data_IF_571367253185
#
_entry.id   IF_571367253185
#
_cell.length_a   1.000
_cell.length_b   1.000
_cell.length_c   1.000
_cell.angle_alpha   90.00
_cell.angle_beta   90.00
_cell.angle_gamma   90.00
#
_symmetry.space_group_name_H-M   'P 1'
#
loop_
_entity.id
_entity.type
_entity.pdbx_description
1 polymer ?
#
# COMPACT_ATOMS: atom_id res chain seq x y z
N UNK A 1 38.83 -64.67 54.02
CA UNK A 1 38.10 -65.36 54.70
C UNK A 1 36.71 -64.98 55.28
N UNK A 2 36.05 -66.13 55.41
CA UNK A 2 34.12 -65.72 55.12
C UNK A 2 34.32 -64.99 54.07
N UNK A 3 32.86 -65.34 53.54
CA UNK A 3 31.56 -66.16 53.91
C UNK A 3 31.12 -66.43 52.58
N UNK A 4 30.19 -68.08 51.80
CA UNK A 4 29.71 -68.52 51.39
C UNK A 4 28.57 -67.97 51.00
N UNK A 5 27.72 -67.85 50.08
CA UNK A 5 26.25 -68.44 49.51
C UNK A 5 25.77 -67.60 48.67
N UNK A 6 25.35 -68.33 47.18
CA UNK A 6 24.76 -69.61 47.30
C UNK A 6 23.28 -69.26 46.02
N UNK A 7 23.12 -69.69 45.25
CA UNK A 7 21.92 -69.68 44.39
C UNK A 7 21.41 -69.43 43.39
N UNK A 8 21.63 -69.68 41.81
CA UNK A 8 20.71 -69.12 40.85
C UNK A 8 19.79 -69.50 41.17
N UNK A 9 18.77 -68.29 40.85
CA UNK A 9 17.79 -68.14 40.34
C UNK A 9 17.20 -68.31 38.71
N UNK A 10 16.65 -68.85 37.72
CA UNK A 10 16.41 -68.18 36.87
C UNK A 10 15.53 -67.46 36.71
N UNK A 11 15.15 -66.09 36.28
CA UNK A 11 14.44 -64.80 35.47
C UNK A 11 14.56 -64.54 34.43
N UNK A 12 13.51 -65.01 33.40
CA UNK A 12 13.17 -63.91 32.42
C UNK A 12 13.10 -62.91 32.49
N UNK A 13 13.49 -61.81 31.23
CA UNK A 13 14.11 -60.69 30.80
C UNK A 13 12.77 -60.30 30.05
N UNK A 14 11.59 -59.98 30.43
CA UNK A 14 10.62 -59.10 30.31
C UNK A 14 11.61 -57.87 29.12
N UNK A 15 11.47 -57.85 27.77
CA UNK A 15 11.17 -56.89 27.28
C UNK A 15 10.34 -55.93 27.54
N UNK A 16 10.41 -54.85 28.41
CA UNK A 16 9.73 -53.89 28.56
C UNK A 16 10.05 -52.93 27.46
N UNK A 17 8.81 -52.90 26.64
CA UNK A 17 9.15 -51.96 25.54
C UNK A 17 8.49 -50.29 26.04
N UNK A 18 8.97 -49.52 26.06
CA UNK A 18 8.53 -48.51 26.40
C UNK A 18 8.12 -47.86 25.55
N UNK A 19 6.43 -47.67 25.39
CA UNK A 19 6.04 -46.79 24.25
C UNK A 19 6.36 -45.68 25.11
N UNK A 20 7.02 -44.92 24.30
CA UNK A 20 7.33 -43.20 24.42
C UNK A 20 6.15 -42.64 23.73
N UNK A 21 4.60 -42.42 24.41
CA UNK A 21 3.46 -41.73 24.22
C UNK A 21 4.14 -40.36 23.86
N UNK A 22 4.54 -39.82 22.57
CA UNK A 22 4.71 -38.47 21.98
C UNK A 22 3.43 -37.84 22.08
N UNK A 23 3.19 -36.77 23.68
CA UNK A 23 2.56 -35.98 24.02
C UNK A 23 2.49 -34.85 23.09
N UNK A 24 1.67 -34.89 22.25
CA UNK A 24 1.26 -33.64 21.30
C UNK A 24 0.91 -32.95 21.96
N UNK A 25 1.60 -31.98 22.19
CA UNK A 25 1.34 -30.98 22.80
C UNK A 25 0.48 -29.80 21.81
N UNK A 26 -0.86 -29.63 21.77
CA UNK A 26 -1.28 -28.95 21.11
C UNK A 26 -0.55 -27.43 20.56
N UNK A 27 -0.31 -27.73 19.82
CA UNK A 27 0.40 -25.87 18.92
C UNK A 27 -0.43 -25.15 19.48
N UNK A 28 -0.46 -24.16 20.32
CA UNK A 28 -0.84 -23.24 20.82
C UNK A 28 -0.69 -22.28 19.35
N UNK A 29 -1.90 -22.43 18.34
CA UNK A 29 -1.86 -21.27 17.44
C UNK A 29 -1.94 -19.98 18.14
N UNK A 30 -1.26 -19.33 18.71
CA UNK A 30 -1.43 -17.78 18.55
C UNK A 30 -2.73 -17.08 17.56
N UNK A 31 -3.96 -17.26 17.96
CA UNK A 31 -4.74 -16.56 17.70
C UNK A 31 -4.44 -15.42 17.34
N UNK A 32 -4.06 -14.52 16.74
CA UNK A 32 -3.82 -12.93 17.17
C UNK A 32 -5.42 -12.63 17.49
N UNK A 33 -5.60 -12.38 18.26
CA UNK A 33 -7.20 -12.00 18.49
C UNK A 33 -7.44 -11.05 16.94
N UNK A 34 -8.57 -10.65 16.47
CA UNK A 34 -8.36 -9.78 15.59
C UNK A 34 -9.09 -8.41 16.72
N UNK A 35 -7.74 -7.89 17.04
CA UNK A 35 -7.95 -6.32 17.40
C UNK A 35 -8.61 -5.62 16.61
N UNK A 36 -9.92 -5.24 16.36
CA UNK A 36 -10.89 -4.61 15.40
C UNK A 36 -10.21 -3.13 15.29
N UNK A 37 -9.33 -3.48 13.89
CA UNK A 37 -8.46 -2.25 13.99
C UNK A 37 -9.29 -0.78 13.56
N UNK A 38 -9.63 -0.06 14.28
CA UNK A 38 -10.48 1.32 14.18
C UNK A 38 -10.40 1.45 12.69
N UNK A 39 -11.07 1.80 12.10
CA UNK A 39 -11.84 2.33 10.95
C UNK A 39 -11.72 3.36 11.56
N UNK A 40 -11.20 4.67 10.41
CA UNK A 40 -10.65 5.75 10.63
C UNK A 40 -11.59 6.65 10.96
N UNK A 41 -11.64 7.58 12.32
CA UNK A 41 -13.10 8.47 12.85
C UNK A 41 -13.75 9.58 11.82
N UNK A 42 -12.76 9.71 10.50
CA UNK A 42 -12.90 9.90 9.82
C UNK A 42 -14.06 9.74 8.41
N UNK A 43 -14.06 8.41 8.18
CA UNK A 43 -15.57 8.37 7.63
C UNK A 43 -16.88 7.52 8.28
N UNK A 44 -17.16 8.48 9.06
CA UNK A 44 -18.16 8.38 9.32
C UNK A 44 -18.88 9.94 9.70
N UNK A 45 -18.19 10.51 9.20
CA UNK A 45 -18.63 12.13 8.69
C UNK A 45 -17.65 12.60 7.85
N UNK A 46 -17.99 12.89 6.51
CA UNK A 46 -17.67 13.99 5.53
C UNK A 46 -17.02 14.96 5.97
N UNK A 47 -15.92 15.12 5.80
CA UNK A 47 -15.30 16.90 6.72
C UNK A 47 -15.91 17.29 5.58
N UNK A 48 -16.23 17.58 4.71
CA UNK A 48 -17.33 18.72 3.42
C UNK A 48 -18.42 19.16 4.09
N UNK A 49 -18.49 19.70 5.07
CA UNK A 49 -19.81 20.54 4.71
C UNK A 49 -19.85 21.92 4.00
N UNK A 50 -20.78 22.79 4.20
CA UNK A 50 -21.14 23.82 2.68
C UNK A 50 -20.12 24.51 2.09
N UNK A 51 -20.32 24.31 0.50
CA UNK A 51 -19.46 24.60 -0.36
C UNK A 51 -18.37 23.53 -0.90
N UNK A 52 -18.48 22.14 -0.58
CA UNK A 52 -18.27 21.50 -1.42
C UNK A 52 -18.53 20.10 -2.19
N UNK A 53 -18.01 20.41 -3.33
CA UNK A 53 -18.86 19.29 -4.60
C UNK A 53 -18.09 17.92 -4.55
N UNK A 54 -19.02 16.75 -4.37
CA UNK A 54 -18.81 15.43 -4.35
C UNK A 54 -19.13 15.10 -6.14
N UNK A 55 -17.63 15.19 -6.71
CA UNK A 55 -17.59 14.46 -8.18
C UNK A 55 -17.16 13.36 -8.41
N UNK A 56 -17.98 12.67 -9.44
CA UNK A 56 -17.81 11.48 -9.68
C UNK A 56 -17.34 11.59 -11.34
N UNK A 57 -16.08 10.52 -11.10
CA UNK A 57 -15.03 10.66 -12.35
C UNK A 57 -14.81 9.03 -13.19
N UNK A 58 -15.06 9.05 -14.08
CA UNK A 58 -14.80 8.04 -14.76
C UNK A 58 -13.36 7.84 -15.96
N UNK A 59 -12.47 7.25 -16.19
CA UNK A 59 -11.55 7.19 -16.69
C UNK A 59 -10.99 6.25 -17.76
N UNK A 60 -11.43 6.31 -18.96
CA UNK A 60 -11.51 4.77 -19.94
C UNK A 60 -12.42 5.67 -20.64
N UNK A 61 -13.26 4.73 -21.69
CA UNK A 61 -13.07 3.11 -21.52
C UNK A 61 -11.48 2.58 -21.72
N UNK A 62 -11.07 1.62 -20.68
CA UNK A 62 -9.82 0.88 -21.14
C UNK A 62 -9.78 -0.69 -21.52
N UNK A 63 -9.69 -0.78 -22.86
CA UNK A 63 -9.70 -1.95 -23.34
C UNK A 63 -8.39 -3.36 -22.61
N UNK A 64 -8.78 -4.41 -21.99
CA UNK A 64 -7.88 -5.35 -21.22
C UNK A 64 -7.87 -6.87 -21.93
N UNK A 65 -6.72 -6.71 -22.45
CA UNK A 65 -6.78 -8.17 -23.22
C UNK A 65 -6.61 -9.40 -22.84
N UNK A 66 -6.92 -10.67 -22.71
CA UNK A 66 -7.23 -11.52 -22.11
C UNK A 66 -5.46 -11.86 -21.17
N UNK A 67 -4.93 -12.35 -20.10
CA UNK A 67 -4.00 -12.59 -19.52
C UNK A 67 -3.33 -11.07 -18.80
N UNK A 68 -3.98 -9.82 -19.26
CA UNK A 68 -3.12 -8.46 -19.33
C UNK A 68 -2.26 -8.47 -17.97
N UNK A 69 -0.94 -7.90 -18.15
CA UNK A 69 0.12 -7.76 -17.38
C UNK A 69 1.19 -6.79 -17.08
N UNK A 70 0.27 -5.32 -17.58
CA UNK A 70 1.08 -4.65 -18.39
C UNK A 70 0.59 -3.08 -17.89
N UNK A 71 1.67 -2.76 -17.51
CA UNK A 71 1.62 -1.21 -16.93
C UNK A 71 1.90 -0.04 -18.21
N UNK A 72 0.49 0.34 -17.97
CA UNK A 72 -0.15 1.49 -19.21
C UNK A 72 -0.36 2.89 -18.86
N UNK A 73 -0.34 4.20 -19.61
CA UNK A 73 -0.45 5.39 -19.40
C UNK A 73 -1.54 5.83 -20.00
N UNK A 74 -2.28 6.54 -19.79
CA UNK A 74 -3.72 7.44 -19.98
C UNK A 74 -3.01 8.72 -20.14
N UNK A 75 -2.89 9.90 -20.68
CA UNK A 75 -2.14 11.15 -21.34
C UNK A 75 -3.29 11.91 -22.09
N UNK A 76 -4.30 11.28 -22.02
CA UNK A 76 -5.50 11.95 -22.65
C UNK A 76 -6.97 12.73 -21.99
N UNK A 77 -7.23 11.65 -21.71
CA UNK A 77 -8.82 11.75 -21.23
C UNK A 77 -9.24 11.37 -19.74
N UNK A 78 -8.18 11.97 -18.66
CA UNK A 78 -7.70 11.73 -16.97
C UNK A 78 -8.96 12.95 -16.81
N UNK A 79 -10.21 12.95 -16.13
CA UNK A 79 -11.18 13.56 -16.09
C UNK A 79 -10.66 14.41 -14.51
N UNK A 80 -10.94 15.44 -14.34
CA UNK A 80 -10.86 16.10 -12.73
C UNK A 80 -11.42 17.38 -12.82
N UNK A 81 -11.60 17.46 -11.53
CA UNK A 81 -12.10 19.34 -11.47
C UNK A 81 -11.83 20.05 -12.35
N UNK A 82 -12.85 20.69 -13.37
CA UNK A 82 -12.54 21.58 -14.49
C UNK A 82 -12.11 23.10 -13.49
N UNK A 83 -12.40 23.53 -12.28
CA UNK A 83 -11.88 24.92 -11.65
C UNK A 83 -11.03 24.82 -10.50
N UNK A 84 -10.21 26.23 -10.08
CA UNK A 84 -9.17 25.93 -9.38
C UNK A 84 -9.75 25.45 -7.95
N UNK A 85 -9.17 24.67 -6.97
CA UNK A 85 -9.67 24.53 -5.96
C UNK A 85 -8.68 23.50 -4.92
N UNK A 86 -9.20 22.61 -4.14
CA UNK A 86 -8.92 21.73 -2.95
C UNK A 86 -9.44 20.75 -3.21
N UNK A 87 -9.02 19.32 -3.56
CA UNK A 87 -9.20 18.39 -3.06
C UNK A 87 -8.47 18.03 -1.84
N UNK A 88 -9.83 17.29 -0.96
CA UNK A 88 -9.54 17.19 0.27
C UNK A 88 -10.04 15.22 0.76
N UNK A 89 -10.27 14.93 -0.39
CA UNK A 89 -10.91 13.17 -0.28
C UNK A 89 -10.73 12.57 -1.77
N UNK A 90 -10.51 11.31 -2.07
CA UNK A 90 -10.61 10.30 -3.04
C UNK A 90 -10.68 9.11 -2.74
N UNK A 91 -11.63 9.00 -3.57
CA UNK A 91 -11.54 7.59 -3.02
C UNK A 91 -11.80 6.45 -4.72
N UNK A 92 -11.21 5.73 -4.40
CA UNK A 92 -10.80 4.83 -6.38
C UNK A 92 -11.63 3.73 -6.43
N UNK A 93 -12.02 3.28 -7.76
CA UNK A 93 -12.77 2.00 -7.97
C UNK A 93 -12.46 1.67 -9.49
N UNK A 94 -12.68 0.05 -9.59
CA UNK A 94 -12.79 -0.05 -11.09
C UNK A 94 -14.20 -0.50 -11.54
N UNK A 95 -15.04 -0.48 -12.50
CA UNK A 95 -15.80 -0.45 -12.70
C UNK A 95 -15.79 -1.51 -14.57
N UNK A 96 -17.06 -2.77 -14.73
CA UNK A 96 -16.96 -2.89 -16.47
C UNK A 96 -17.57 -1.84 -16.98
N UNK A 97 -17.45 -1.66 -18.10
CA UNK A 97 -18.23 -0.99 -19.00
C UNK A 97 -19.36 -1.48 -19.27
N UNK A 98 -21.02 -0.24 -19.46
CA UNK A 98 -22.19 -1.18 -19.95
C UNK A 98 -22.13 -1.20 -21.13
N UNK A 99 -23.51 -2.20 -21.92
CA UNK A 99 -23.00 -2.65 -23.11
C UNK A 99 -23.35 -1.87 -24.22
N UNK A 100 -23.58 -0.24 -23.40
CA UNK A 100 -23.55 0.56 -24.57
C UNK A 100 -21.49 1.35 -24.70
N UNK A 101 -21.28 0.91 -24.40
CA UNK A 101 -19.92 1.07 -24.14
C UNK A 101 -19.56 2.26 -22.87
N UNK A 102 -20.60 2.65 -22.22
CA UNK A 102 -20.25 4.04 -21.07
C UNK A 102 -20.30 3.38 -19.93
N UNK A 103 -19.33 4.11 -18.81
CA UNK A 103 -19.55 4.02 -17.43
C UNK A 103 -20.80 4.35 -16.51
N UNK A 104 -21.13 3.60 -15.46
CA UNK A 104 -20.66 2.40 -15.14
C UNK A 104 -21.56 1.06 -14.92
N UNK A 105 -20.66 -0.12 -15.34
CA UNK A 105 -21.50 -1.33 -15.07
C UNK A 105 -21.26 -1.58 -13.35
N UNK A 106 -21.26 -3.29 -13.49
CA UNK A 106 -20.61 -3.53 -11.84
C UNK A 106 -19.06 -3.75 -11.76
N UNK A 107 -19.03 -3.30 -10.74
CA UNK A 107 -17.69 -3.80 -9.82
C UNK A 107 -17.41 -5.04 -9.91
N UNK A 108 -16.05 -5.47 -10.58
CA UNK A 108 -15.71 -7.03 -10.80
C UNK A 108 -15.41 -7.62 -9.54
N UNK A 109 -15.49 -8.71 -9.62
CA UNK A 109 -14.19 -9.74 -8.78
C UNK A 109 -12.82 -9.02 -8.57
N UNK A 110 -12.63 -9.48 -7.54
CA UNK A 110 -11.09 -9.11 -7.64
C UNK A 110 -9.96 -10.29 -8.56
N UNK A 111 -10.45 -11.21 -8.15
CA UNK A 111 -10.40 -12.77 -8.43
C UNK A 111 -10.56 -12.64 -10.07
N UNK A 112 -11.09 -11.97 -10.79
CA UNK A 112 -10.98 -12.33 -12.17
C UNK A 112 -10.40 -10.89 -13.13
N UNK A 113 -10.84 -9.72 -12.58
CA UNK A 113 -10.26 -8.30 -12.98
C UNK A 113 -9.88 -6.97 -11.83
N UNK A 114 -9.07 -7.00 -11.42
CA UNK A 114 -8.75 -6.04 -10.86
C UNK A 114 -8.25 -4.71 -11.21
N UNK A 115 -8.39 -3.55 -10.35
CA UNK A 115 -6.72 -2.80 -10.44
C UNK A 115 -5.69 -3.21 -10.02
N UNK A 116 -4.84 -3.63 -10.20
CA UNK A 116 -3.03 -3.99 -9.80
C UNK A 116 -2.76 -2.35 -8.79
N UNK A 117 -2.53 -1.62 -9.79
CA UNK A 117 -1.45 -0.24 -9.38
C UNK A 117 -2.50 0.75 -10.31
N UNK A 118 -3.08 2.24 -10.06
CA UNK A 118 -3.17 3.10 -10.53
C UNK A 118 -2.63 4.48 -9.65
N UNK A 119 -2.04 5.02 -10.42
CA UNK A 119 -1.22 6.30 -10.45
C UNK A 119 -1.89 7.40 -10.78
N UNK A 120 -2.04 8.61 -10.11
CA UNK A 120 -2.58 9.62 -10.66
C UNK A 120 -1.28 10.51 -10.67
N UNK A 121 -0.89 11.40 -11.77
CA UNK A 121 0.09 12.16 -12.19
C UNK A 121 -0.53 13.76 -12.37
N UNK A 122 -0.10 14.53 -11.92
CA UNK A 122 0.00 15.97 -12.37
C UNK A 122 0.83 16.55 -13.51
N UNK A 123 0.97 17.89 -14.10
CA UNK A 123 1.36 18.59 -14.81
C UNK A 123 1.46 20.35 -13.95
N UNK A 124 -0.04 20.54 -12.89
CA UNK A 124 0.10 21.47 -12.36
C UNK A 124 0.91 21.57 -11.26
N UNK A 125 1.29 23.07 -11.68
CA UNK A 125 2.33 24.06 -11.01
C UNK A 125 1.72 24.25 -9.45
N UNK A 126 0.59 24.12 -9.02
CA UNK A 126 -0.45 24.19 -8.17
C UNK A 126 -0.07 23.32 -6.88
N UNK A 127 -0.06 21.39 -7.80
CA UNK A 127 0.12 20.57 -6.56
C UNK A 127 1.38 19.57 -6.95
N UNK A 128 2.23 20.68 -7.38
CA UNK A 128 3.75 20.00 -7.20
C UNK A 128 4.31 19.42 -6.08
N UNK A 129 4.32 18.01 -6.20
CA UNK A 129 5.12 17.22 -5.78
C UNK A 129 6.45 17.05 -5.33
N UNK A 130 7.14 16.24 -4.28
CA UNK A 130 8.48 16.20 -4.24
C UNK A 130 8.95 14.62 -3.83
N UNK A 131 10.11 14.54 -3.92
CA UNK A 131 10.53 12.90 -4.49
C UNK A 131 10.74 12.74 -5.75
N UNK A 132 10.17 11.73 -6.20
CA UNK A 132 9.95 11.09 -7.72
C UNK A 132 9.37 12.26 -8.39
N UNK A 133 10.34 12.43 -9.68
CA UNK A 133 9.11 13.16 -10.74
C UNK A 133 9.01 11.92 -11.87
N UNK A 134 8.26 12.19 -12.51
CA UNK A 134 7.80 11.50 -13.94
C UNK A 134 8.46 11.91 -15.02
N UNK A 135 9.19 11.91 -15.82
CA UNK A 135 9.09 12.63 -17.17
C UNK A 135 8.78 12.10 -18.36
N UNK A 136 7.27 12.37 -19.00
CA UNK A 136 7.11 12.26 -20.30
C UNK A 136 7.29 13.11 -21.43
N UNK A 137 8.62 12.91 -22.19
CA UNK A 137 9.09 14.05 -23.13
C UNK A 137 9.76 15.20 -22.44
N UNK A 138 9.89 15.04 -21.43
CA UNK A 138 10.82 16.26 -20.61
C UNK A 138 10.29 16.84 -20.04
N UNK A 139 9.04 16.78 -19.94
CA UNK A 139 8.23 17.73 -18.94
C UNK A 139 7.59 16.75 -17.77
N UNK A 140 8.04 17.52 -16.16
CA UNK A 140 8.02 17.17 -14.99
C UNK A 140 6.51 16.52 -14.71
N UNK A 141 6.08 15.58 -14.16
CA UNK A 141 4.84 14.59 -13.96
C UNK A 141 5.10 14.45 -12.36
N UNK A 142 4.05 14.79 -11.59
CA UNK A 142 3.84 14.86 -10.10
C UNK A 142 2.89 13.75 -9.96
N UNK A 143 3.23 12.92 -9.25
CA UNK A 143 2.32 11.79 -8.70
C UNK A 143 1.74 12.31 -7.05
N UNK A 144 0.47 12.11 -7.40
CA UNK A 144 -0.49 12.41 -5.87
C UNK A 144 -0.86 11.54 -5.29
N UNK A 145 -1.56 10.62 -5.90
CA UNK A 145 -2.18 9.65 -5.64
C UNK A 145 -1.74 8.45 -6.46
N UNK A 146 -2.01 7.37 -5.01
CA UNK A 146 -1.92 5.37 -5.86
C UNK A 146 -3.00 4.80 -4.69
N UNK A 147 -2.93 3.96 -5.65
CA UNK A 147 -3.98 2.90 -5.30
C UNK A 147 -3.63 1.23 -6.01
N UNK A 148 -3.90 0.39 -4.97
CA UNK A 148 -4.12 -0.97 -5.92
C UNK A 148 -5.53 -1.84 -5.83
N UNK A 149 -4.63 -3.15 -5.51
CA UNK A 149 -6.01 -4.21 -5.27
C UNK A 149 -6.77 -3.54 -4.02
N UNK A 150 -5.30 -3.24 -3.00
CA UNK A 150 -5.88 -2.25 -1.67
C UNK A 150 -7.43 -1.43 -1.63
N UNK A 151 -7.60 -0.54 -2.58
CA UNK A 151 -8.09 0.33 -2.79
C UNK A 151 -8.15 1.39 -1.64
N UNK A 152 -7.15 1.70 -1.56
CA UNK A 152 -6.31 3.08 -0.34
C UNK A 152 -7.17 4.29 -0.42
N UNK A 153 -7.91 4.77 0.41
CA UNK A 153 -8.91 5.77 -0.01
C UNK A 153 -8.34 7.29 0.77
N UNK A 154 -7.94 8.16 0.23
CA UNK A 154 -7.24 8.86 0.78
C UNK A 154 -8.15 10.05 1.01
N UNK A 155 -7.79 10.86 2.45
CA UNK A 155 -8.65 11.55 2.89
C UNK A 155 -7.62 12.62 3.61
N UNK A 156 -7.36 14.01 3.32
CA UNK A 156 -6.72 14.55 4.25
C UNK A 156 -7.17 15.33 5.63
N UNK A 157 -6.34 14.95 6.96
CA UNK A 157 -7.05 15.92 8.00
C UNK A 157 -7.78 17.19 7.43
N UNK A 158 -8.99 17.22 8.45
CA UNK A 158 -9.36 18.80 8.48
C UNK A 158 -8.80 19.60 8.69
N UNK A 159 -9.00 21.12 7.26
CA UNK A 159 -8.31 22.33 7.22
C UNK A 159 -6.83 22.02 6.05
N UNK A 160 -6.86 20.99 5.63
CA UNK A 160 -5.96 20.58 4.65
C UNK A 160 -6.56 20.22 3.39
N UNK A 161 -5.99 20.02 2.01
CA UNK A 161 -6.60 20.12 0.96
C UNK A 161 -5.16 19.98 -0.09
N UNK A 162 -5.28 19.22 -0.91
CA UNK A 162 -4.35 19.13 -2.31
C UNK A 162 -5.09 20.35 -3.24
N UNK A 163 -3.95 20.75 -4.02
CA UNK A 163 -4.42 22.07 -4.73
C UNK A 163 -4.37 21.86 -6.01
N UNK A 164 -5.58 21.84 -6.96
CA UNK A 164 -5.52 21.50 -8.36
C UNK A 164 -6.02 22.82 -9.12
N UNK A 165 -5.37 22.77 -10.55
CA UNK A 165 -5.67 23.90 -11.20
C UNK A 165 -6.81 23.53 -12.34
N UNK A 166 -8.11 24.36 -12.59
CA UNK A 166 -8.81 24.19 -13.29
C UNK A 166 -8.09 24.02 -14.50
N UNK A 167 -6.84 24.27 -15.35
CA UNK A 167 -5.96 24.01 -16.29
C UNK A 167 -4.93 22.92 -15.98
N UNK A 168 -4.86 22.02 -15.04
CA UNK A 168 -4.12 20.88 -15.29
C UNK A 168 -3.95 20.44 -16.44
N UNK A 169 -2.94 19.73 -16.64
CA UNK A 169 -3.64 18.14 -17.31
C UNK A 169 -3.21 16.82 -16.03
N UNK A 170 -4.30 16.05 -15.84
CA UNK A 170 -3.80 14.62 -15.01
C UNK A 170 -3.34 13.37 -16.42
N UNK A 171 -2.90 12.50 -15.72
CA UNK A 171 -2.07 11.32 -16.34
C UNK A 171 -2.41 10.42 -15.64
N UNK A 172 -3.18 8.58 -15.60
CA UNK A 172 -2.97 8.16 -14.98
C UNK A 172 -2.30 6.71 -15.56
N UNK A 173 -1.27 6.71 -14.94
CA UNK A 173 -0.39 5.66 -14.87
C UNK A 173 -1.00 4.23 -14.02
N UNK A 174 -1.58 3.06 -14.95
CA UNK A 174 -2.30 1.91 -14.70
C UNK A 174 -1.60 0.86 -15.08
N UNK A 175 -2.18 -0.24 -13.94
CA UNK A 175 -1.96 -1.84 -14.55
C UNK A 175 -3.39 -2.79 -14.35
N UNK A 176 -3.71 -3.36 -14.80
CA UNK A 176 -5.20 -3.85 -14.57
C UNK A 176 -4.82 -5.46 -15.09
N UNK A 177 -5.18 -6.28 -14.13
CA UNK A 177 -4.93 -7.89 -14.55
C UNK A 177 -5.97 -8.31 -14.96
N UNK A 178 -6.53 -9.00 -16.11
CA UNK A 178 -7.46 -9.52 -16.44
C UNK A 178 -7.05 -11.26 -16.67
N UNK A 179 -7.34 -11.85 -15.56
CA UNK A 179 -7.25 -12.97 -14.75
C UNK A 179 -8.36 -13.91 -15.98
N UNK A 180 -8.36 -14.09 -16.94
CA UNK A 180 -9.53 -14.27 -17.87
C UNK A 180 -8.98 -14.87 -19.65
N UNK A 181 -9.27 -15.57 -20.20
CA UNK A 181 -8.91 -15.69 -21.41
C UNK A 181 -9.97 -14.70 -22.56
N UNK A 182 -10.46 -14.38 -22.06
CA UNK A 182 -11.41 -12.74 -22.73
C UNK A 182 -10.72 -11.51 -22.30
N UNK A 183 -11.34 -10.87 -23.20
CA UNK A 183 -10.90 -9.16 -23.51
C UNK A 183 -12.10 -8.75 -22.29
N UNK A 184 -12.04 -7.55 -21.29
CA UNK A 184 -13.00 -7.07 -20.63
C UNK A 184 -12.22 -5.45 -21.05
N UNK A 185 -13.67 -5.01 -20.93
CA UNK A 185 -13.66 -2.84 -21.20
C UNK A 185 -14.10 -2.45 -19.81
N UNK A 186 -13.43 -1.65 -19.01
CA UNK A 186 -13.36 -1.37 -17.74
C UNK A 186 -12.93 0.05 -17.59
N UNK A 187 -13.50 1.18 -16.94
CA UNK A 187 -13.13 2.19 -16.45
C UNK A 187 -12.66 2.16 -14.77
N UNK A 188 -11.92 2.92 -14.74
CA UNK A 188 -11.31 3.06 -13.31
C UNK A 188 -12.00 4.51 -12.82
N UNK A 189 -12.65 4.23 -12.02
CA UNK A 189 -13.46 5.38 -11.50
C UNK A 189 -12.80 5.70 -9.85
N UNK A 190 -13.49 7.30 -9.67
CA UNK A 190 -13.05 7.87 -8.72
C UNK A 190 -14.22 8.67 -8.37
N UNK A 191 -14.01 8.47 -6.70
CA UNK A 191 -15.59 9.63 -6.00
C UNK A 191 -14.44 10.28 -5.35
N UNK A 192 -14.75 12.24 -5.40
CA UNK A 192 -13.82 13.08 -5.18
C UNK A 192 -14.63 14.73 -4.26
N UNK A 193 -14.09 14.07 -3.11
CA UNK A 193 -14.30 15.20 -2.51
C UNK A 193 -13.97 16.47 -2.57
N UNK A 194 -14.40 17.86 -3.36
CA UNK A 194 -13.34 18.82 -3.53
C UNK A 194 -14.04 20.36 -3.53
N UNK A 195 -13.28 21.07 -2.91
CA UNK A 195 -13.72 22.44 -2.29
C UNK A 195 -12.86 23.72 -3.83
N UNK A 196 -13.92 24.09 -4.62
CA UNK A 196 -13.53 25.41 -5.28
C UNK A 196 -13.33 26.56 -4.92
N UNK A 197 -12.21 26.89 -5.23
CA UNK A 197 -11.69 28.12 -4.75
C UNK A 197 -13.01 29.49 -4.55
N UNK A 198 -13.84 29.26 -5.15
CA UNK A 198 -14.85 30.26 -4.94
C UNK A 198 -16.06 30.24 -3.76
N UNK A 199 -15.73 29.05 -3.09
CA UNK A 199 -16.52 28.22 -2.11
C UNK A 199 -15.68 29.22 -0.49
N UNK A 200 -16.60 29.77 -0.07
CA UNK A 200 -16.01 30.51 1.58
C UNK A 200 -15.45 29.13 2.34
N UNK A 201 -15.38 27.84 2.06
CA UNK A 201 -14.87 26.81 2.47
C UNK A 201 -13.20 27.11 2.37
N UNK A 202 -12.99 27.28 1.14
CA UNK A 202 -11.63 27.28 0.54
C UNK A 202 -10.69 28.17 1.11
N UNK A 203 -11.22 29.81 2.10
CA UNK A 203 -10.44 30.40 2.23
C UNK A 203 -9.43 29.70 3.65
N UNK A 204 -9.57 28.68 4.28
CA UNK A 204 -8.91 28.48 5.36
C UNK A 204 -8.54 27.11 5.35
N UNK A 205 -7.95 26.77 4.25
CA UNK A 205 -7.53 25.37 3.51
C UNK A 205 -5.84 25.80 3.37
N UNK A 206 -5.24 25.05 4.19
CA UNK A 206 -3.47 24.88 3.99
C UNK A 206 -3.47 23.90 3.03
N UNK A 207 -2.66 24.60 1.75
CA UNK A 207 -2.23 23.18 0.77
C UNK A 207 -1.50 22.21 1.37
N UNK A 208 -1.65 21.33 1.11
CA UNK A 208 -1.18 19.53 1.08
C UNK A 208 -0.06 19.28 -0.25
N UNK A 209 0.93 19.27 -0.13
CA UNK A 209 1.79 18.66 -0.71
C UNK A 209 2.70 17.56 -0.90
N UNK A 210 2.27 16.48 -1.94
CA UNK A 210 2.46 14.86 -1.85
C UNK A 210 3.90 14.92 -1.65
N UNK A 211 4.78 13.94 -1.37
CA UNK A 211 5.98 13.50 -1.16
C UNK A 211 5.81 12.04 -1.59
N UNK A 212 6.53 11.38 -3.00
CA UNK A 212 6.47 10.41 -3.12
C UNK A 212 7.52 9.26 -3.14
N UNK A 213 7.24 8.97 -1.92
CA UNK A 213 8.33 7.68 -1.44
C UNK A 213 8.12 6.44 -2.51
N UNK A 214 9.22 6.12 -2.43
CA UNK A 214 9.29 4.32 -3.30
C UNK A 214 10.60 3.78 -2.51
N UNK A 215 10.45 2.95 -2.65
CA UNK A 215 11.29 1.51 -1.90
C UNK A 215 12.68 1.11 -3.32
N UNK A 216 11.96 1.64 -4.60
CA UNK A 216 12.43 1.27 -5.97
C UNK A 216 12.95 2.57 -6.74
N UNK A 217 12.66 3.65 -6.36
CA UNK A 217 12.42 5.08 -6.99
C UNK A 217 13.04 5.38 -7.91
N UNK A 218 12.67 6.06 -8.63
CA UNK A 218 13.30 6.28 -10.21
C UNK A 218 13.07 5.33 -11.17
N UNK A 219 11.84 4.41 -11.34
CA UNK A 219 11.67 3.55 -12.09
C UNK A 219 9.83 3.76 -12.22
N UNK A 220 9.70 3.48 -13.53
CA UNK A 220 8.71 3.30 -13.89
C UNK A 220 7.68 2.45 -13.56
N UNK A 221 8.77 1.27 -13.47
CA UNK A 221 8.00 -0.12 -12.86
C UNK A 221 9.04 -0.48 -12.14
N UNK A 222 8.83 0.26 -10.29
CA UNK A 222 9.84 -0.42 -9.56
C UNK A 222 9.29 -1.39 -8.39
N UNK A 223 9.54 -2.09 -9.01
CA UNK A 223 8.92 -3.76 -8.54
C UNK A 223 10.61 -4.67 -7.81
N UNK A 224 10.17 -5.41 -6.75
CA UNK A 224 11.61 -6.42 -6.00
C UNK A 224 11.09 -7.97 -5.87
N UNK A 225 12.03 -8.53 -6.00
CA UNK A 225 11.24 -9.98 -5.61
C UNK A 225 11.98 -10.18 -4.41
N UNK A 226 10.84 -10.63 -3.50
CA UNK A 226 10.96 -11.33 -2.13
C UNK A 226 10.96 -13.33 -2.28
N UNK A 227 11.96 -13.74 -2.10
CA UNK A 227 11.93 -15.51 -2.07
C UNK A 227 11.59 -16.17 -0.95
N UNK A 228 11.01 -17.06 -1.11
CA UNK A 228 10.15 -17.80 0.07
C UNK A 228 11.54 -18.39 1.04
N UNK A 229 11.24 -17.86 2.13
CA UNK A 229 12.28 -18.33 3.18
C UNK A 229 13.79 -17.01 3.41
N UNK A 230 13.46 -16.48 2.28
CA UNK A 230 14.28 -15.29 2.68
C UNK A 230 14.20 -14.56 4.10
N UNK A 231 15.02 -13.47 4.54
CA UNK A 231 15.06 -12.76 5.39
C UNK A 231 14.73 -13.35 6.78
N UNK A 232 13.83 -12.78 8.15
CA UNK A 232 14.52 -13.17 9.27
C UNK A 232 13.05 -13.07 9.88
N UNK A 233 12.82 -14.71 10.63
CA UNK A 233 11.42 -14.87 11.60
C UNK A 233 10.45 -15.22 10.28
N UNK A 234 10.72 -15.16 9.18
CA UNK A 234 9.79 -15.77 7.82
C UNK A 234 9.29 -14.11 7.20
N UNK A 235 10.04 -13.17 7.72
CA UNK A 235 9.56 -11.76 6.76
C UNK A 235 10.77 -11.48 6.16
N UNK A 236 10.88 -10.49 5.39
CA UNK A 236 11.94 -9.98 4.55
C UNK A 236 11.44 -8.46 4.29
N UNK A 237 12.38 -7.50 4.30
CA UNK A 237 12.29 -5.99 4.85
C UNK A 237 13.32 -5.34 3.58
N UNK A 238 12.78 -4.92 2.87
CA UNK A 238 13.34 -4.56 1.28
C UNK A 238 13.49 -2.72 2.07
N UNK A 239 14.86 -2.66 1.58
CA UNK A 239 16.23 -2.67 1.04
C UNK A 239 16.73 -3.45 2.11
N UNK A 240 16.92 -3.31 3.66
CA UNK A 240 17.48 -3.51 4.75
C UNK A 240 17.82 -5.37 4.66
N UNK A 241 17.07 -5.95 4.01
CA UNK A 241 17.40 -7.48 4.11
C UNK A 241 17.35 -7.96 3.07
N UNK A 242 18.07 -7.28 1.83
CA UNK A 242 18.53 -7.11 0.25
C UNK A 242 20.11 -7.70 0.00
N UNK A 243 20.44 -8.22 -0.75
CA UNK A 243 21.90 -8.16 -1.02
C UNK A 243 22.23 -7.16 -2.33
N UNK A 244 22.82 -6.44 -2.25
CA UNK A 244 23.30 -5.12 -3.23
C UNK A 244 21.82 -4.25 -4.04
N UNK A 245 20.64 -4.08 -2.62
CA UNK A 245 19.43 -3.51 -3.07
C UNK A 245 19.43 -2.46 -4.66
N UNK A 246 20.59 -1.93 -4.76
CA UNK A 246 20.95 -0.53 -5.70
C UNK A 246 21.93 -0.98 -6.45
N UNK A 247 22.61 -2.05 -6.74
CA UNK A 247 23.78 -2.31 -7.55
C UNK A 247 24.33 -1.11 -7.16
N UNK A 248 24.99 -0.85 -5.93
CA UNK A 248 26.21 0.38 -5.90
C UNK A 248 26.15 1.39 -5.64
N UNK A 249 24.28 1.77 -6.86
CA UNK A 249 23.69 3.36 -6.21
C UNK A 249 23.90 4.17 -5.09
N UNK A 250 23.13 5.15 -5.11
CA UNK A 250 22.47 5.73 -4.09
C UNK A 250 21.23 5.06 -3.78
N UNK A 251 21.00 5.15 -2.40
CA UNK A 251 19.28 4.61 -2.03
C UNK A 251 18.66 5.34 -2.79
N UNK A 252 17.87 4.54 -3.14
CA UNK A 252 16.36 4.82 -3.75
C UNK A 252 15.15 4.86 -3.00
N UNK A 253 15.23 4.68 -1.91
CA UNK A 253 14.40 4.38 -0.78
C UNK A 253 14.66 5.85 -0.09
N UNK A 254 15.53 6.57 -0.05
CA UNK A 254 15.19 8.10 0.61
C UNK A 254 14.75 9.70 -0.19
N UNK A 255 14.19 10.35 0.89
CA UNK A 255 13.88 11.99 0.04
C UNK A 255 14.71 12.49 1.35
N UNK A 256 15.21 13.35 0.81
CA UNK A 256 16.16 14.50 1.49
C UNK A 256 14.93 16.14 1.47
N UNK A 257 14.63 16.12 2.64
CA UNK A 257 13.58 17.14 3.05
C UNK A 257 14.64 18.94 2.65
N UNK A 258 14.01 19.57 1.82
CA UNK A 258 15.07 20.95 1.64
C UNK A 258 14.28 22.05 2.57
N UNK A 259 13.25 22.27 2.94
CA UNK A 259 12.64 23.33 3.83
C UNK A 259 12.01 22.38 5.08
N UNK A 260 11.74 23.59 5.87
CA UNK A 260 10.47 23.04 7.00
C UNK A 260 9.28 22.51 6.91
N UNK A 261 8.58 21.57 7.27
CA UNK A 261 7.26 21.57 7.21
C UNK A 261 6.90 20.92 8.53
N UNK A 262 5.71 19.97 7.96
CA UNK A 262 4.98 19.11 9.45
C UNK A 262 4.52 18.28 8.24
N UNK A 263 4.74 16.84 8.22
CA UNK A 263 3.63 15.65 7.59
C UNK A 263 2.20 15.54 8.27
N UNK A 264 1.40 15.75 7.65
CA UNK A 264 -0.23 15.67 8.07
C UNK A 264 -0.94 14.43 7.51
N UNK A 265 -0.39 13.26 6.52
CA UNK A 265 -1.23 12.03 6.36
C UNK A 265 -0.02 11.17 5.62
N UNK A 266 -0.34 10.66 5.56
CA UNK A 266 0.25 8.94 4.88
C UNK A 266 -0.34 7.89 4.79
N UNK A 267 -0.28 6.85 3.24
CA UNK A 267 -0.91 5.19 3.72
C UNK A 267 0.47 4.99 2.86
N UNK A 268 0.27 3.38 3.00
CA UNK A 268 1.14 2.81 2.09
C UNK A 268 0.78 2.23 1.24
N UNK A 269 1.28 1.20 0.60
CA UNK A 269 1.14 0.48 -0.77
C UNK A 269 1.85 -0.63 -0.79
N UNK A 270 1.06 -2.25 -0.73
CA UNK A 270 1.60 -3.31 -1.25
C UNK A 270 1.24 -3.91 -2.33
N UNK A 271 2.14 -4.92 -2.68
CA UNK A 271 1.25 -6.16 -3.58
C UNK A 271 1.07 -7.29 -2.74
N UNK A 272 0.54 -8.40 -2.95
CA UNK A 272 0.35 -9.58 -2.74
C UNK A 272 1.72 -10.07 -1.67
N UNK A 273 1.43 -10.45 -0.42
CA UNK A 273 2.53 -10.79 0.07
C UNK A 273 3.35 -10.43 1.16
N UNK A 274 2.66 -8.57 1.12
CA UNK A 274 2.83 -7.70 1.28
C UNK A 274 2.44 -7.99 3.40
N UNK A 275 3.22 -7.43 4.22
CA UNK A 275 2.76 -6.90 5.70
C UNK A 275 3.00 -5.57 5.86
N UNK A 276 3.84 -4.65 5.95
CA UNK A 276 3.70 -3.12 6.58
C UNK A 276 4.48 -2.75 5.36
N UNK A 277 4.62 -0.78 5.18
CA UNK A 277 5.72 -0.28 4.90
C UNK A 277 5.81 0.89 6.36
N UNK A 278 7.22 1.08 6.37
CA UNK A 278 7.92 1.93 7.32
C UNK A 278 8.08 3.14 7.08
N UNK A 279 7.66 4.45 7.78
CA UNK A 279 8.47 5.12 7.12
C UNK A 279 9.40 5.60 8.52
N UNK A 280 10.43 6.12 8.11
CA UNK A 280 11.40 6.64 9.34
C UNK A 280 12.02 7.74 8.71
N UNK A 281 12.43 8.79 10.33
CA UNK A 281 12.72 10.05 9.56
C UNK A 281 14.42 10.04 10.16
N UNK A 282 15.56 10.37 9.23
CA UNK A 282 16.65 10.36 9.76
C UNK A 282 16.90 11.89 9.95
N UNK A 283 17.38 12.49 11.34
CA UNK A 283 18.03 13.76 11.46
C UNK A 283 19.50 13.16 12.05
N UNK A 284 20.59 13.41 10.93
CA UNK A 284 21.91 13.33 11.01
C UNK A 284 22.38 14.18 12.95
N UNK A 285 23.09 13.50 13.54
CA UNK A 285 23.76 14.09 14.63
C UNK A 285 22.20 14.40 15.96
N UNK A 286 21.09 14.10 15.05
CA UNK A 286 20.12 14.14 16.74
C UNK A 286 19.68 12.64 17.88
N UNK A 287 19.89 13.75 19.08
CA UNK A 287 19.67 13.22 20.10
C UNK A 287 17.97 12.54 20.34
N UNK A 288 17.94 11.04 20.23
CA UNK A 288 16.82 10.04 20.19
C UNK A 288 16.48 10.81 22.31
N UNK A 289 15.11 10.84 21.79
CA UNK A 289 14.42 11.36 23.50
C UNK A 289 14.37 9.92 23.82
N UNK A 290 14.11 9.30 25.41
CA UNK A 290 14.22 8.33 25.20
C UNK A 290 12.86 7.18 25.09
N UNK A 291 11.82 8.04 24.70
CA UNK A 291 10.75 7.35 24.45
C UNK A 291 10.45 7.36 22.72
N UNK A 292 11.30 7.96 21.94
CA UNK A 292 11.19 7.83 20.57
C UNK A 292 11.24 6.78 20.12
N UNK A 293 10.66 6.21 18.86
CA UNK A 293 10.44 4.94 18.59
C UNK A 293 11.99 5.07 17.09
N UNK A 294 12.37 3.73 17.59
CA UNK A 294 13.62 3.61 16.50
C UNK A 294 13.70 3.81 15.37
N UNK A 295 13.78 3.87 14.15
CA UNK A 295 14.24 3.65 13.14
C UNK A 295 15.04 2.49 12.56
N UNK A 296 15.37 2.18 11.39
CA UNK A 296 16.27 1.10 11.44
C UNK A 296 17.73 1.59 10.78
N UNK A 297 17.74 2.98 10.66
CA UNK A 297 19.10 3.62 10.95
C UNK A 297 19.53 4.59 12.02
N UNK A 298 21.17 4.78 12.15
CA UNK A 298 21.68 5.62 12.95
C UNK A 298 20.69 7.16 12.93
N UNK A 299 20.78 7.99 14.15
CA UNK A 299 20.13 9.14 14.15
C UNK A 299 18.54 9.12 13.50
N UNK A 300 17.65 7.83 13.85
CA UNK A 300 16.45 7.80 12.91
C UNK A 300 15.07 7.79 13.94
N UNK A 301 13.87 8.11 13.48
CA UNK A 301 13.16 7.81 14.31
C UNK A 301 11.86 7.22 13.92
N UNK A 302 10.94 6.12 13.76
CA UNK A 302 9.73 5.55 13.56
C UNK A 302 8.73 7.03 13.66
N UNK A 303 8.07 7.39 12.15
CA UNK A 303 7.32 8.10 12.68
C UNK A 303 5.74 7.47 11.90
N UNK A 304 5.59 6.37 11.15
CA UNK A 304 4.93 5.48 10.79
C UNK A 304 5.10 4.61 10.46
N UNK A 305 4.02 3.25 10.37
CA UNK A 305 3.97 1.72 10.24
C UNK A 305 2.40 1.95 9.34
N UNK A 306 2.30 1.71 7.78
CA UNK A 306 1.19 1.27 6.97
C UNK A 306 0.99 0.17 7.04
N UNK A 307 0.22 -0.82 7.72
CA UNK A 307 0.04 -2.21 7.93
C UNK A 307 -1.10 -2.60 6.72
N UNK A 308 -1.02 -3.95 6.52
CA UNK A 308 -1.78 -4.51 5.44
C UNK A 308 -2.79 -4.81 6.05
N UNK A 309 -4.40 -4.57 6.51
CA UNK A 309 -4.84 -5.45 7.12
C UNK A 309 -5.75 -6.84 6.19
N UNK A 310 -5.39 -7.64 6.31
CA UNK A 310 -6.45 -8.41 5.32
C UNK A 310 -7.78 -9.19 6.45
N UNK A 311 -8.54 -9.01 5.49
CA UNK A 311 -10.00 -8.83 6.00
C UNK A 311 -9.80 -10.95 5.82
N UNK A 312 -9.12 -11.29 5.21
CA UNK A 312 -9.82 -13.40 4.82
C UNK A 312 -8.50 -14.01 6.09
N UNK A 313 -8.98 -14.89 6.30
CA UNK A 313 -8.14 -15.51 7.58
C UNK A 313 -7.11 -16.12 7.02
N UNK A 314 -6.82 -16.44 5.31
CA UNK A 314 -5.75 -17.02 4.83
C UNK A 314 -4.62 -16.03 5.11
N UNK A 315 -4.86 -14.58 5.13
CA UNK A 315 -3.76 -13.15 5.64
C UNK A 315 -3.24 -13.01 4.34
N UNK A 316 -1.60 -13.13 3.93
CA UNK A 316 -1.12 -12.22 3.21
C UNK A 316 -0.85 -12.48 1.56
N UNK A 317 -1.69 -14.24 1.62
CA UNK A 317 -2.02 -14.55 -0.25
C UNK A 317 -3.23 -14.14 -1.05
N UNK A 318 -4.26 -13.34 0.12
CA UNK A 318 -5.47 -12.90 -0.23
C UNK A 318 -5.50 -11.18 -0.92
N UNK A 319 -6.02 -10.93 -1.54
CA UNK A 319 -6.05 -9.71 -2.43
C UNK A 319 -7.33 -9.06 -1.39
N UNK A 320 -8.40 -9.73 -0.47
CA UNK A 320 -9.21 -9.15 0.35
C UNK A 320 -8.46 -8.19 2.07
N UNK A 321 -7.33 -7.17 1.25
CA UNK A 321 -7.19 -6.31 2.13
C UNK A 321 -7.46 -4.96 2.04
N UNK A 322 -6.90 -4.08 3.02
CA UNK A 322 -6.88 -2.77 3.29
C UNK A 322 -5.33 -2.18 3.75
N UNK A 323 -5.11 -0.67 3.64
CA UNK A 323 -3.91 -0.83 3.67
C UNK A 323 -4.06 0.54 5.14
N UNK A 324 -3.46 0.66 6.39
CA UNK A 324 -3.82 1.60 7.40
C UNK A 324 -2.91 3.09 7.19
N UNK A 325 -3.97 3.92 7.54
CA UNK A 325 -3.52 5.39 7.00
C UNK A 325 -3.57 5.92 8.47
N UNK A 326 -2.47 7.11 8.75
CA UNK A 326 -2.17 8.08 9.85
C UNK A 326 -3.53 8.33 10.16
N UNK A 327 -3.83 8.44 11.34
CA UNK A 327 -4.66 9.51 12.11
C UNK A 327 -4.86 10.99 11.98
N UNK A 328 -5.93 11.84 12.02
CA UNK A 328 -5.85 13.04 11.63
C UNK A 328 -4.79 14.11 12.87
N UNK A 329 -4.30 13.23 13.79
CA UNK A 329 -3.97 14.24 14.58
C UNK A 329 -2.23 13.80 14.64
N UNK A 330 -1.77 12.99 13.22
CA UNK A 330 -0.39 12.57 12.78
C UNK A 330 0.24 13.70 12.57
N UNK A 331 1.18 14.45 13.13
CA UNK A 331 1.74 16.05 12.88
C UNK A 331 3.54 15.57 13.28
N UNK A 332 4.33 14.89 12.55
CA UNK A 332 6.21 15.27 12.64
C UNK A 332 6.46 15.99 12.18
N UNK A 333 7.01 16.86 12.49
CA UNK A 333 7.86 17.62 12.04
C UNK A 333 9.19 17.95 11.39
N UNK A 334 9.19 18.23 10.33
CA UNK A 334 10.51 18.00 9.46
C UNK A 334 11.63 19.04 9.38
N UNK A 335 12.44 19.30 8.63
CA UNK A 335 13.42 20.36 8.77
C UNK A 335 14.02 19.98 7.32
N UNK A 336 14.88 21.36 6.56
CA UNK A 336 16.06 20.98 5.86
C UNK A 336 17.08 20.44 6.00
N UNK A 337 17.18 19.06 5.17
CA UNK A 337 18.36 17.97 5.90
C UNK A 337 18.22 17.13 6.91
N UNK A 338 16.72 16.94 7.01
CA UNK A 338 16.21 15.36 7.23
C UNK A 338 15.98 14.86 6.19
N UNK A 339 16.07 13.28 6.39
CA UNK A 339 15.93 12.40 5.40
C UNK A 339 14.78 11.51 5.37
N UNK A 340 13.33 11.16 4.87
CA UNK A 340 12.63 9.93 4.74
C UNK A 340 12.86 9.26 4.19
N UNK A 341 12.70 8.42 4.47
CA UNK A 341 13.15 7.02 4.37
C UNK A 341 11.71 5.82 4.30
N UNK A 342 11.48 4.84 3.23
CA UNK A 342 10.65 4.15 3.30
C UNK A 342 11.41 2.20 3.28
N UNK A 343 10.37 1.45 3.66
CA UNK A 343 11.47 0.44 3.56
C UNK A 343 9.85 -0.79 3.11
N UNK A 344 9.81 -1.63 2.76
CA UNK A 344 8.87 -2.73 2.52
C UNK A 344 8.60 -4.21 3.31
N UNK A 345 7.52 -4.36 3.69
CA UNK A 345 8.47 -5.70 4.52
C UNK A 345 7.13 -6.77 4.37
N UNK A 346 7.29 -8.00 3.07
CA UNK A 346 6.83 -8.74 3.03
C UNK A 346 7.03 -10.13 4.27
N UNK A 347 5.76 -11.33 4.11
CA UNK A 347 5.90 -12.23 4.51
C UNK A 347 6.72 -13.41 3.59
N UNK A 348 7.52 -14.38 4.22
CA UNK A 348 8.31 -15.25 3.49
C UNK A 348 8.04 -16.97 3.58
N UNK A 349 7.09 -17.51 4.78
CA UNK A 349 6.95 -18.62 5.05
C UNK A 349 6.35 -19.32 4.36
N UNK A 350 5.32 -18.91 3.42
CA UNK A 350 3.97 -19.30 2.41
C UNK A 350 4.40 -19.46 1.09
N UNK A 351 5.09 -17.97 0.29
CA UNK A 351 5.21 -18.59 -0.88
C UNK A 351 6.67 -17.14 -1.37
N UNK A 352 7.48 -17.56 -2.42
CA UNK A 352 8.13 -15.73 -2.81
C UNK A 352 6.73 -15.17 -3.77
N UNK A 353 7.28 -13.97 -3.59
CA UNK A 353 6.66 -12.78 -3.84
C UNK A 353 7.37 -12.37 -5.03
N UNK A 354 6.95 -12.08 -6.06
CA UNK A 354 7.59 -11.65 -7.72
C UNK A 354 6.75 -10.20 -7.29
N UNK A 355 7.49 -9.07 -8.46
CA UNK A 355 7.39 -8.16 -8.81
C UNK A 355 6.18 -7.36 -7.62
N UNK A 356 6.82 -7.31 -5.95
CA UNK A 356 6.69 -6.51 -5.29
C UNK A 356 7.12 -4.97 -5.20
N UNK A 357 6.38 -4.15 -4.61
CA UNK A 357 5.96 -2.93 -4.36
C UNK A 357 6.26 -2.79 -3.07
N UNK A 358 6.72 -1.58 -2.42
CA UNK A 358 6.56 -0.34 -1.27
C UNK A 358 6.36 1.05 -1.57
N UNK A 359 5.47 1.72 -1.56
CA UNK A 359 5.40 3.09 -2.12
C UNK A 359 4.19 3.29 -0.74
N UNK A 360 4.74 4.96 -0.61
CA UNK A 360 4.00 5.79 0.24
C UNK A 360 3.88 7.25 0.10
N UNK A 361 2.62 7.85 -0.57
CA UNK A 361 2.42 9.07 -0.52
C UNK A 361 2.22 9.91 0.45
N UNK A 362 3.43 10.06 1.09
CA UNK A 362 3.29 11.47 2.07
C UNK A 362 3.29 12.54 1.83
N UNK A 363 1.61 13.21 2.62
CA UNK A 363 1.97 14.71 2.61
C UNK A 363 2.04 15.28 3.63
N UNK A 364 2.88 17.17 2.97
CA UNK A 364 3.28 17.59 3.61
C UNK A 364 2.61 18.91 3.87
N UNK A 365 2.20 19.78 4.95
CA UNK A 365 2.19 20.76 4.57
C UNK A 365 3.57 22.15 5.38
N UNK A 366 3.48 23.19 4.19
CA UNK A 366 5.44 23.81 4.52
C UNK A 366 5.22 24.70 5.94
N UNK A 367 5.78 24.44 6.43
CA UNK A 367 6.02 25.84 7.32
C UNK A 367 6.33 27.16 6.41
N UNK A 368 5.08 27.96 6.21
CA UNK A 368 5.35 29.00 5.65
C UNK A 368 5.54 30.25 6.16
N UNK A 369 6.51 30.97 6.04
CA UNK A 369 6.63 32.25 6.84
C UNK A 369 5.02 32.83 6.31
N UNK A 370 4.19 32.39 5.28
CA UNK A 370 3.51 33.10 4.19
C UNK A 370 2.28 32.55 5.11
N UNK A 371 1.62 33.55 6.62
CA UNK A 371 0.76 33.73 7.39
C UNK A 371 0.23 35.45 7.06
N UNK A 372 -0.48 35.48 5.89
CA UNK A 372 -1.21 36.77 5.39
C UNK A 372 -2.51 35.72 5.76
N UNK A 373 -3.40 36.61 7.44
CA UNK A 373 -3.99 36.84 7.69
C UNK A 373 -5.12 37.43 6.49
N UNK A 374 -6.29 36.41 6.41
CA UNK A 374 -7.25 37.04 5.30
C UNK A 374 -8.27 38.11 5.69
N UNK A 375 -8.55 38.67 6.82
CA UNK A 375 -9.63 39.50 7.59
C UNK A 375 -8.30 40.77 8.09
N UNK A 376 -7.08 40.88 8.12
CA UNK A 376 -6.89 42.08 8.93
C UNK A 376 -5.29 42.22 8.22
N UNK A 377 -4.61 41.77 7.06
CA UNK A 377 -3.49 42.19 6.17
C UNK A 377 -2.45 41.86 6.85
N UNK A 378 -2.30 41.11 8.19
CA UNK A 378 -1.49 40.99 8.90
C UNK A 378 -0.54 39.82 8.86
N UNK A 379 1.22 39.82 9.24
CA UNK A 379 1.43 38.70 9.34
C UNK A 379 1.69 38.16 10.80
N UNK A 380 0.46 36.89 10.88
CA UNK A 380 0.19 36.66 11.84
C UNK A 380 1.37 36.10 12.68
N UNK A 381 2.66 35.52 13.30
CA UNK A 381 3.23 34.63 13.69
C UNK A 381 2.87 33.02 13.17
N UNK A 382 3.31 32.07 13.07
CA UNK A 382 2.91 31.11 12.63
C UNK A 382 1.72 30.39 13.23
N UNK A 383 0.89 30.39 12.34
CA UNK A 383 -0.54 29.49 13.00
C UNK A 383 0.35 28.26 13.53
N UNK A 384 0.14 28.11 14.56
CA UNK A 384 1.05 26.75 15.48
C UNK A 384 -0.55 25.55 14.79
N UNK A 385 -0.68 24.76 13.79
CA UNK A 385 -1.17 24.11 13.62
C UNK A 385 -1.06 23.28 14.63
N UNK A 386 -2.10 22.96 15.50
CA UNK A 386 -2.46 22.21 16.54
C UNK A 386 -1.27 20.74 16.50
N UNK A 387 -0.25 21.54 17.63
CA UNK A 387 1.00 20.47 18.21
C UNK A 387 1.82 19.92 17.48
N UNK A 388 2.09 19.91 16.28
CA UNK A 388 3.28 19.31 15.50
C UNK A 388 4.18 19.05 16.82
N UNK A 389 4.62 17.97 16.19
CA UNK A 389 5.71 17.39 17.55
C UNK A 389 7.14 17.11 16.66
N UNK A 390 8.06 17.36 17.66
CA UNK A 390 9.38 16.96 17.27
C UNK A 390 9.61 15.66 17.50
N UNK A 391 9.42 14.73 16.55
CA UNK A 391 9.43 13.14 16.68
C UNK A 391 10.62 12.46 17.31
N UNK A 392 11.98 13.84 17.30
CA UNK A 392 13.38 12.96 18.07
C UNK A 392 13.43 13.38 19.57
N UNK A 393 11.66 14.15 19.75
CA UNK A 393 12.09 14.94 21.48
C UNK A 393 10.45 13.91 22.17
N UNK A 394 9.60 13.35 20.91
CA UNK A 394 8.00 12.57 21.58
C UNK A 394 7.81 11.68 20.51
N UNK A 395 7.34 10.69 21.04
CA UNK A 395 6.73 9.65 20.47
C UNK A 395 5.77 10.18 19.49
N UNK A 396 5.75 9.91 18.33
CA UNK A 396 4.55 9.81 17.74
C UNK A 396 3.68 8.76 17.61
N UNK A 397 2.41 9.17 17.18
CA UNK A 397 1.00 8.27 17.67
C UNK A 397 1.32 7.87 16.21
N UNK A 398 1.69 6.39 16.26
CA UNK A 398 1.90 5.80 15.00
C UNK A 398 0.21 4.68 14.97
N UNK A 399 -0.66 4.91 15.61
CA UNK A 399 -2.10 4.13 14.92
C UNK A 399 -1.99 4.47 14.01
N UNK A 400 -2.39 3.29 13.61
CA UNK A 400 -3.07 3.02 12.04
C UNK A 400 -4.50 3.44 11.80
N UNK A 401 -4.83 3.73 10.80
CA UNK A 401 -6.34 3.28 10.68
C UNK A 401 -6.79 2.71 9.07
N UNK A 402 -7.95 1.83 8.74
CA UNK A 402 -8.02 1.05 7.87
C UNK A 402 -9.27 2.16 6.96
N UNK A 403 -8.64 2.50 5.64
CA UNK A 403 -9.28 3.49 5.03
C UNK A 403 -10.93 3.13 4.44
N UNK A 404 -10.98 1.69 4.41
CA UNK A 404 -11.99 0.83 4.34
C UNK A 404 -12.28 -0.11 4.93
N UNK A 405 -13.51 -0.62 4.98
CA UNK A 405 -13.68 -2.32 5.58
C UNK A 405 -13.96 -2.90 4.18
N UNK A 406 -14.27 -4.69 4.51
CA UNK A 406 -14.19 -5.50 3.64
C UNK A 406 -15.00 -5.09 2.87
N UNK A 407 -14.54 -5.45 1.44
CA UNK A 407 -15.13 -5.23 -0.12
C UNK A 407 -16.14 -6.78 -0.64
N UNK A 408 -16.80 -6.22 -1.32
CA UNK A 408 -18.06 -7.43 -1.31
C UNK A 408 -17.43 -8.27 -2.61
N UNK A 409 -16.89 -7.51 -3.19
CA UNK A 409 -16.29 -8.01 -4.71
C UNK A 409 -14.90 -8.59 -4.25
N UNK A 410 -14.50 -8.72 -2.79
CA UNK A 410 -13.24 -9.89 -2.66
C UNK A 410 -13.98 -10.78 -1.86
N UNK A 411 -15.21 -11.39 -1.67
CA UNK A 411 -15.78 -12.27 -1.20
C UNK A 411 -15.70 -14.17 -2.14
N UNK A 412 -14.48 -13.47 -2.95
CA UNK A 412 -13.92 -14.78 -3.70
C UNK A 412 -12.78 -14.81 -3.56
N UNK A 413 -12.50 -16.32 -2.95
CA UNK A 413 -11.28 -16.64 -2.12
C UNK A 413 -10.39 -17.65 -2.76
N UNK A 414 -10.83 -18.36 -4.20
CA UNK A 414 -10.64 -18.90 -5.48
C UNK A 414 -11.04 -20.35 -4.43
N UNK A 415 -10.44 -21.71 -4.93
CA UNK A 415 -10.59 -22.84 -4.37
C UNK A 415 -12.28 -23.38 -4.45
N UNK A 416 -12.75 -23.38 -5.68
CA UNK A 416 -14.02 -23.54 -5.65
C UNK A 416 -13.61 -25.15 -5.72
N UNK A 417 -14.78 -25.49 -5.17
CA UNK A 417 -15.36 -27.10 -5.13
C UNK A 417 -14.89 -27.95 -6.55
N UNK A 418 -15.45 -27.20 -6.99
CA UNK A 418 -15.44 -27.72 -9.15
C UNK A 418 -14.60 -27.98 -9.60
N UNK A 419 -13.24 -28.00 -9.12
CA UNK A 419 -12.03 -28.64 -9.99
C UNK A 419 -12.68 -30.39 -10.04
N UNK A 420 -13.07 -30.84 -10.61
CA UNK A 420 -13.57 -32.18 -11.15
C UNK A 420 -12.44 -33.03 -11.32
N UNK A 421 -11.16 -31.92 -11.20
CA UNK A 421 -9.95 -32.71 -11.24
C UNK A 421 -8.82 -32.51 -10.14
N UNK A 422 -9.05 -33.58 -9.60
CA UNK A 422 -7.93 -33.62 -7.96
C UNK A 422 -6.26 -33.17 -9.09
N UNK A 423 -5.52 -31.89 -8.99
CA UNK A 423 -4.48 -31.62 -9.35
C UNK A 423 -3.19 -33.09 -9.57
N UNK A 424 -3.14 -33.65 -8.57
CA UNK A 424 -2.55 -34.57 -7.82
C UNK A 424 -2.66 -35.95 -8.36
N UNK A 425 -3.64 -35.63 -9.10
CA UNK A 425 -4.41 -37.23 -10.01
C UNK A 425 -4.13 -37.06 -11.32
N UNK A 426 -3.66 -35.80 -11.57
CA UNK A 426 -3.36 -35.55 -13.14
C UNK A 426 -2.31 -36.38 -13.39
N UNK A 427 -2.29 -36.50 -14.51
CA UNK A 427 -0.94 -37.38 -15.43
C UNK A 427 -0.05 -36.23 -15.31
N UNK A 428 1.37 -36.70 -15.42
CA UNK A 428 2.72 -36.41 -15.38
C UNK A 428 3.04 -35.47 -17.34
N UNK A 429 2.55 -34.19 -17.19
CA UNK A 429 2.10 -33.99 -18.59
C UNK A 429 3.75 -33.86 -19.33
N UNK A 430 3.92 -33.33 -20.87
CA UNK A 430 5.28 -32.59 -20.91
C UNK A 430 5.90 -31.47 -20.64
N UNK A 431 6.98 -31.12 -19.66
CA UNK A 431 7.25 -30.25 -19.28
C UNK A 431 8.22 -29.10 -19.65
N UNK A 432 8.91 -29.58 -20.79
CA UNK A 432 9.96 -29.09 -21.92
C UNK A 432 9.34 -27.68 -22.52
N UNK A 433 7.63 -27.82 -23.29
CA UNK A 433 7.22 -26.48 -23.77
C UNK A 433 6.06 -26.87 -23.49
N UNK A 434 5.53 -25.76 -23.06
CA UNK A 434 4.33 -25.06 -22.79
C UNK A 434 3.78 -23.73 -23.85
N UNK A 435 2.69 -24.06 -24.80
CA UNK A 435 2.08 -23.23 -25.28
C UNK A 435 1.19 -22.32 -24.48
N UNK A 436 1.20 -20.99 -24.78
CA UNK A 436 0.69 -19.89 -24.03
C UNK A 436 -0.05 -19.55 -25.17
N UNK A 437 -1.58 -19.31 -25.46
CA UNK A 437 -2.20 -18.47 -26.25
C UNK A 437 -3.85 -18.09 -25.72
N UNK A 438 -3.71 -16.82 -25.56
CA UNK A 438 -5.36 -16.13 -25.02
C UNK A 438 -5.14 -16.49 -23.12
N UNK A 439 -4.06 -16.70 -22.88
CA UNK A 439 -4.12 -17.09 -21.14
C UNK A 439 -4.58 -18.20 -20.86
N UNK A 440 -4.50 -18.98 -21.93
CA UNK A 440 -4.93 -20.39 -21.28
C UNK A 440 -3.04 -21.24 -21.55
N UNK A 441 -3.20 -22.33 -20.66
CA UNK A 441 -1.78 -23.17 -21.06
C UNK A 441 -1.92 -24.76 -21.38
N UNK A 442 -1.30 -24.88 -22.47
CA UNK A 442 -1.40 -26.34 -23.42
C UNK A 442 0.42 -27.06 -22.89
N UNK A 443 0.63 -27.67 -22.02
CA UNK A 443 -0.17 -28.82 -21.26
C UNK A 443 -0.05 -27.58 -19.79
N UNK A 444 -0.99 -28.12 -19.07
CA UNK A 444 -0.83 -27.70 -17.60
C UNK A 444 -2.22 -26.43 -17.09
N UNK A 445 -3.14 -26.11 -18.40
CA UNK A 445 -4.24 -25.41 -17.51
C UNK A 445 -5.20 -26.07 -16.76
N UNK A 446 -5.79 -25.41 -15.45
CA UNK A 446 -6.28 -26.47 -14.65
C UNK A 446 -8.33 -26.29 -14.91
N UNK A 447 -8.15 -25.15 -16.26
CA UNK A 447 -9.76 -25.75 -16.50
C UNK A 447 -9.67 -26.27 -17.84
N UNK A 448 -8.97 -26.28 -18.43
CA UNK A 448 -9.02 -27.35 -19.78
C UNK A 448 -7.76 -28.55 -19.35
N UNK A 449 -7.31 -29.38 -18.39
CA UNK A 449 -6.41 -29.87 -18.37
C UNK A 449 -6.36 -31.07 -19.56
N UNK A 450 -5.39 -30.40 -20.00
CA UNK A 450 -4.77 -31.46 -21.28
C UNK A 450 -2.84 -31.46 -20.45
N UNK A 451 -2.77 -32.72 -21.73
CA UNK A 451 -1.38 -33.16 -22.02
C UNK A 451 -1.43 -33.71 -23.36
#
# INVERSE_FOLDING_TARGET
MKRRMGGAVRRAILFAVAVIAFGSAPAVASAASATAVPVSPSFERSICNVGCQHLHFAAGPYHITPGANLILTDYRDVPKPSVNGFMVRVAPNLRYALPNGKCCGAIPRVDIIHLHHGVWLTDGAAGLGEGNTYGIGGAPLYPFMATGEEKTIYELPRGYGYPIGGSDRWFLNYMIHNLRETPATVYITYDMDFIPDSSPAARGITPAHPIWMDVEDHHIYPVFDVKRYSGVDGKFTFPDMAKDPYGGGPPLNEFTVDHPGTLIATAGHLHPGGLYDTLDLIRPGARLAKKAIRGAEPDSVRVFRSYAHYFDTRGPISWDMAMTATGPRWRPRVKSGDVLRVSATYETRRASWYESMGIMVVWEAYDSEIGLDPFTGKVHRPIAHQSSADPFAHAIDETGYITHGHLTENNHHGGTPWLTVNPNKLPTCRTHTVVISGFLYNPGDLDHPSC
#
